data_IF_173945882074
#
_entry.id   IF_173945882074
#
_cell.length_a   1.000
_cell.length_b   1.000
_cell.length_c   1.000
_cell.angle_alpha   90.00
_cell.angle_beta   90.00
_cell.angle_gamma   90.00
#
_symmetry.space_group_name_H-M   'P 1'
#
loop_
_entity.id
_entity.type
_entity.pdbx_description
1 polymer ?
#
# COMPACT_ATOMS: atom_id res chain seq x y z
N UNK A 1 -9.55 -15.44 -18.31
CA UNK A 1 -10.58 -14.97 -17.53
C UNK A 1 -9.58 -13.84 -16.90
N UNK A 2 -10.12 -12.13 -16.78
CA UNK A 2 -9.15 -10.93 -16.32
C UNK A 2 -8.85 -11.27 -14.91
N UNK A 3 -7.74 -11.45 -14.27
CA UNK A 3 -7.21 -10.72 -12.81
C UNK A 3 -7.07 -9.81 -12.59
N UNK A 4 -7.47 -9.72 -11.28
CA UNK A 4 -7.04 -8.70 -10.41
C UNK A 4 -5.61 -8.56 -9.49
N UNK A 5 -4.72 -7.41 -9.74
CA UNK A 5 -3.51 -7.60 -9.27
C UNK A 5 -3.37 -6.31 -8.06
N UNK A 6 -3.71 -6.58 -6.70
CA UNK A 6 -3.27 -6.14 -5.72
C UNK A 6 -1.88 -5.69 -5.48
N UNK A 7 -1.70 -3.94 -4.70
CA UNK A 7 -0.25 -3.93 -4.31
C UNK A 7 -0.99 -3.28 -2.74
N UNK A 8 0.12 -4.02 -2.15
CA UNK A 8 0.62 -2.99 -1.32
C UNK A 8 1.32 -1.69 -1.83
N UNK A 9 1.84 -0.74 -0.76
CA UNK A 9 2.14 0.26 -1.21
C UNK A 9 3.65 0.80 -0.18
N UNK A 10 3.49 0.60 1.04
CA UNK A 10 4.90 0.92 2.26
C UNK A 10 5.82 -0.55 1.71
N UNK A 11 6.73 -0.56 1.78
CA UNK A 11 7.90 -1.78 1.44
C UNK A 11 7.47 -2.05 0.59
N UNK A 12 6.86 -2.75 -0.10
CA UNK A 12 6.32 -3.07 -1.48
C UNK A 12 6.41 -1.85 -2.76
N UNK A 13 5.72 -1.20 -3.20
CA UNK A 13 5.75 -0.24 -4.16
C UNK A 13 7.14 1.13 -3.73
N UNK A 14 6.82 1.14 -2.56
CA UNK A 14 8.01 2.14 -1.88
C UNK A 14 9.03 1.39 -1.20
N UNK A 15 10.40 1.36 -1.96
CA UNK A 15 11.33 0.66 -1.55
C UNK A 15 12.05 0.88 -0.38
N UNK A 16 11.94 0.04 0.85
CA UNK A 16 12.36 0.30 2.17
C UNK A 16 11.73 1.44 2.85
N UNK A 17 11.10 2.09 2.76
CA UNK A 17 10.12 3.33 3.42
C UNK A 17 8.78 3.24 3.70
N UNK A 18 8.22 3.86 4.04
CA UNK A 18 6.42 4.56 3.78
C UNK A 18 6.21 5.88 3.09
N UNK A 19 4.90 5.63 3.63
CA UNK A 19 4.38 7.16 2.85
C UNK A 19 4.35 8.00 4.25
N UNK A 20 3.89 7.54 5.14
CA UNK A 20 3.80 8.37 6.56
C UNK A 20 5.68 8.54 6.71
N UNK A 21 6.43 7.73 6.53
CA UNK A 21 7.73 8.43 6.76
C UNK A 21 8.38 9.59 5.93
N UNK A 22 7.69 9.41 4.67
CA UNK A 22 8.23 10.36 3.49
C UNK A 22 7.58 11.77 3.17
N UNK A 23 6.49 11.45 4.09
CA UNK A 23 5.80 13.04 4.63
C UNK A 23 6.15 13.66 5.70
N UNK A 24 6.64 12.88 6.62
CA UNK A 24 7.14 13.44 7.97
C UNK A 24 8.74 13.80 7.44
N UNK A 25 9.11 13.09 6.50
CA UNK A 25 10.87 14.26 6.48
C UNK A 25 10.19 15.21 5.29
N UNK A 26 9.53 15.74 4.88
CA UNK A 26 9.40 17.06 4.49
C UNK A 26 8.87 18.14 5.84
N UNK A 27 8.30 17.33 6.71
CA UNK A 27 8.29 18.44 8.03
C UNK A 27 8.71 18.61 8.86
N UNK A 28 10.16 17.45 8.75
CA UNK A 28 11.35 17.10 9.75
C UNK A 28 11.25 16.63 11.15
N UNK A 29 10.47 15.37 10.84
CA UNK A 29 9.54 14.90 11.55
C UNK A 29 9.76 12.87 11.42
N UNK A 30 11.01 12.86 10.74
CA UNK A 30 11.42 11.78 10.52
C UNK A 30 11.64 10.51 11.81
N UNK A 31 12.18 11.11 12.90
CA UNK A 31 12.34 10.76 14.16
C UNK A 31 11.67 9.92 15.01
N UNK A 32 10.37 10.84 15.21
CA UNK A 32 9.18 10.60 15.90
C UNK A 32 8.11 9.38 15.07
N UNK A 33 8.46 9.72 13.51
CA UNK A 33 7.68 9.17 12.58
C UNK A 33 7.98 7.27 12.89
N UNK A 34 9.72 7.48 12.67
CA UNK A 34 10.43 5.91 12.94
C UNK A 34 10.25 5.03 14.39
N UNK A 35 9.94 5.99 15.41
CA UNK A 35 9.39 5.55 16.61
C UNK A 35 7.97 5.02 16.72
N UNK A 36 7.05 5.35 16.02
CA UNK A 36 5.59 5.32 15.89
C UNK A 36 6.03 3.66 15.09
N UNK A 37 6.09 3.88 13.87
CA UNK A 37 6.27 2.86 13.12
C UNK A 37 7.27 1.67 13.98
N UNK A 38 8.00 1.14 14.74
CA UNK A 38 8.86 0.57 15.66
C UNK A 38 6.98 0.01 16.68
N UNK A 39 6.93 1.49 17.21
CA UNK A 39 5.72 0.79 18.22
C UNK A 39 4.53 0.20 17.67
N UNK A 40 4.03 0.41 16.36
CA UNK A 40 3.16 -0.33 15.78
C UNK A 40 3.42 -2.10 15.03
N UNK A 41 4.76 -1.56 14.71
CA UNK A 41 5.19 -3.01 14.08
C UNK A 41 5.59 -4.06 15.01
N UNK A 42 6.07 -3.64 16.39
CA UNK A 42 5.87 -4.69 18.04
C UNK A 42 4.85 -4.72 18.09
N UNK A 43 3.67 -4.20 17.94
CA UNK A 43 2.30 -4.33 18.68
C UNK A 43 2.09 -3.72 19.34
N UNK A 44 3.06 -2.46 20.06
CA UNK A 44 2.71 -1.63 21.40
C UNK A 44 1.48 -0.85 21.27
N UNK A 45 1.53 -0.34 20.11
CA UNK A 45 -0.02 0.04 19.67
C UNK A 45 -0.50 -0.25 18.45
N UNK A 46 -1.94 0.17 18.25
CA UNK A 46 -2.61 -0.29 17.09
C UNK A 46 -2.95 0.60 16.19
N UNK A 47 -3.89 0.15 15.00
CA UNK A 47 -4.01 1.17 13.96
C UNK A 47 -4.60 2.45 14.18
N UNK A 48 -5.55 2.38 14.64
CA UNK A 48 -6.20 3.68 14.96
C UNK A 48 -5.04 4.54 16.33
N UNK A 49 -4.77 4.40 17.04
CA UNK A 49 -3.76 4.87 18.57
C UNK A 49 -2.34 5.40 17.20
N UNK A 50 -1.66 4.34 16.36
CA UNK A 50 -0.72 4.95 15.40
C UNK A 50 -1.39 6.20 14.37
N UNK A 51 -2.91 6.37 14.03
CA UNK A 51 -3.22 7.34 12.92
C UNK A 51 -3.83 8.82 13.64
N UNK A 52 -3.99 8.29 14.93
CA UNK A 52 -4.36 9.50 15.96
C UNK A 52 -2.94 10.16 16.14
N UNK A 53 -2.02 9.75 16.53
CA UNK A 53 -0.59 9.98 17.03
C UNK A 53 0.31 10.88 15.71
N UNK A 54 0.27 9.91 14.71
CA UNK A 54 0.47 10.83 13.30
C UNK A 54 -0.14 11.85 12.72
N UNK A 55 -1.39 11.67 12.80
CA UNK A 55 -2.52 12.96 12.69
C UNK A 55 -2.22 14.10 13.62
N UNK A 56 -1.64 14.47 15.04
CA UNK A 56 -1.58 15.41 15.73
C UNK A 56 0.21 15.85 15.10
N UNK A 57 0.86 14.67 15.09
CA UNK A 57 2.43 15.17 14.14
C UNK A 57 2.44 15.83 13.01
N UNK A 58 1.31 15.55 12.25
CA UNK A 58 1.36 16.24 10.96
C UNK A 58 -0.24 17.77 10.90
N UNK A 59 0.52 18.62 12.30
CA UNK A 59 -1.08 19.58 12.21
C UNK A 59 -0.50 20.51 11.22
N UNK A 60 0.64 20.73 10.93
CA UNK A 60 1.63 21.69 9.91
C UNK A 60 1.78 20.96 8.49
N UNK A 61 0.86 19.79 7.83
CA UNK A 61 0.81 18.57 7.17
C UNK A 61 0.26 20.21 5.92
N UNK A 62 0.89 20.46 4.82
CA UNK A 62 0.42 21.20 3.33
C UNK A 62 0.17 20.25 2.46
N UNK A 63 -1.01 20.43 1.43
CA UNK A 63 -0.66 19.77 -0.27
C UNK A 63 0.53 19.96 -0.59
N UNK A 64 1.36 20.84 -0.23
CA UNK A 64 3.13 21.18 -1.41
C UNK A 64 3.76 19.70 -0.55
N UNK A 65 3.34 19.74 1.14
CA UNK A 65 4.65 18.70 1.70
C UNK A 65 3.95 17.15 0.60
N UNK A 66 2.76 17.00 1.00
CA UNK A 66 2.30 15.85 0.53
C UNK A 66 3.08 15.40 -1.41
N UNK A 67 2.60 16.48 -1.93
CA UNK A 67 3.41 16.14 -3.35
C UNK A 67 4.57 15.89 -3.54
N UNK A 68 5.28 16.96 -2.29
CA UNK A 68 6.76 16.89 -2.69
C UNK A 68 7.46 15.08 -2.06
N UNK A 69 6.85 14.93 -0.94
CA UNK A 69 6.78 13.34 -0.27
C UNK A 69 6.89 12.58 -1.33
N UNK A 70 5.28 12.71 -2.57
CA UNK A 70 5.04 11.26 -3.50
C UNK A 70 6.06 11.93 -4.43
N UNK A 71 6.38 13.01 -5.22
CA UNK A 71 7.16 13.00 -5.95
C UNK A 71 8.84 12.41 -5.75
N UNK A 72 9.20 12.74 -4.67
CA UNK A 72 10.84 12.12 -4.31
C UNK A 72 10.44 11.31 -3.57
N UNK A 73 9.48 10.33 -3.20
CA UNK A 73 9.51 8.69 -2.85
C UNK A 73 10.67 7.76 -3.05
N UNK A 74 11.01 6.64 -3.26
CA UNK A 74 12.18 6.18 -3.44
C UNK A 74 11.02 5.06 -4.02
N UNK A 75 10.24 5.44 -4.88
CA UNK A 75 9.69 4.31 -5.96
C UNK A 75 9.88 2.68 -6.40
N UNK A 76 9.58 1.90 -6.52
CA UNK A 76 10.18 0.93 -7.49
C UNK A 76 10.21 1.36 -8.73
N UNK A 77 11.01 0.84 -9.88
CA UNK A 77 11.00 1.06 -11.15
C UNK A 77 10.08 0.25 -12.06
N UNK A 78 9.74 1.25 -13.02
CA UNK A 78 8.34 0.39 -14.27
C UNK A 78 7.07 0.15 -13.82
N UNK A 79 6.60 0.92 -12.36
CA UNK A 79 5.70 0.64 -12.21
C UNK A 79 4.28 1.28 -12.98
N UNK A 80 4.55 2.06 -14.08
CA UNK A 80 3.62 2.65 -14.56
C UNK A 80 3.57 1.65 -16.08
N UNK A 81 4.49 0.92 -15.99
CA UNK A 81 5.01 -0.04 -17.28
C UNK A 81 3.96 -1.18 -16.68
N UNK A 82 4.19 -1.37 -16.23
CA UNK A 82 3.21 -2.99 -15.15
C UNK A 82 1.97 -2.43 -15.41
N UNK A 83 1.55 -1.43 -14.92
CA UNK A 83 0.25 -1.23 -15.05
C UNK A 83 0.07 -0.90 -16.18
N UNK A 84 -0.05 -0.51 -17.00
CA UNK A 84 -0.26 -0.44 -18.64
C UNK A 84 -0.17 -1.72 -18.72
N UNK A 85 0.97 -2.96 -18.91
CA UNK A 85 0.66 -4.17 -19.34
C UNK A 85 -0.28 -4.74 -19.00
N UNK A 86 -0.35 -4.49 -17.59
CA UNK A 86 -2.18 -5.39 -16.92
C UNK A 86 -3.68 -4.82 -17.26
N UNK A 87 -3.27 -3.51 -18.14
CA UNK A 87 -4.33 -2.56 -18.34
C UNK A 87 -4.20 -3.64 -19.87
N UNK A 88 -3.61 -3.25 -20.71
CA UNK A 88 -3.33 -3.96 -21.60
C UNK A 88 -3.59 -5.62 -21.92
N UNK A 89 -3.58 -6.07 -21.01
CA UNK A 89 -3.77 -7.94 -20.98
C UNK A 89 -5.39 -7.74 -20.87
N UNK A 90 -6.01 -6.59 -20.55
CA UNK A 90 -7.40 -6.67 -20.28
C UNK A 90 -7.67 -7.00 -18.66
N UNK A 91 -6.50 -6.51 -17.85
CA UNK A 91 -6.93 -7.21 -16.44
C UNK A 91 -6.67 -5.61 -15.76
N UNK A 92 -6.69 -6.25 -14.21
CA UNK A 92 -7.28 -4.79 -13.27
C UNK A 92 -5.93 -4.93 -12.20
N UNK A 93 -5.43 -3.43 -11.82
CA UNK A 93 -4.57 -3.34 -10.83
C UNK A 93 -5.05 -2.47 -9.81
N UNK A 94 -5.13 -2.58 -8.93
CA UNK A 94 -5.11 -1.69 -7.11
C UNK A 94 -4.35 -1.75 -6.64
N UNK A 95 -4.42 -0.59 -5.75
CA UNK A 95 -3.61 -0.68 -4.44
C UNK A 95 -4.02 0.02 -3.07
N UNK A 96 -3.46 -0.92 -2.15
CA UNK A 96 -4.46 -1.16 -1.14
C UNK A 96 -3.19 -1.29 -0.04
N UNK A 97 -3.51 0.01 0.81
CA UNK A 97 -2.30 0.45 2.04
C UNK A 97 -3.11 0.68 3.07
N UNK A 98 -2.22 0.15 4.02
CA UNK A 98 -2.51 0.72 5.69
C UNK A 98 -2.39 2.80 5.45
N UNK A 99 -1.79 3.17 4.76
CA UNK A 99 -1.14 4.50 4.30
C UNK A 99 -2.22 5.57 4.18
N UNK A 100 -1.94 6.77 4.28
CA UNK A 100 -3.04 7.81 4.43
C UNK A 100 -3.57 7.55 2.86
N UNK A 101 -5.14 7.75 3.04
CA UNK A 101 -5.91 8.25 1.53
C UNK A 101 -5.03 9.02 0.45
N UNK A 102 -5.17 10.52 1.14
CA UNK A 102 -4.40 11.32 0.52
C UNK A 102 -3.41 11.21 -0.26
N UNK A 103 -2.47 10.28 0.17
CA UNK A 103 -1.07 9.57 -0.44
C UNK A 103 -1.62 8.67 -1.48
N UNK A 104 -2.11 7.67 -1.20
CA UNK A 104 -2.40 6.50 -1.58
C UNK A 104 -3.09 7.11 -3.12
N UNK A 105 -4.01 7.68 -3.28
CA UNK A 105 -5.46 7.67 -4.07
C UNK A 105 -4.66 8.49 -5.32
N UNK A 106 -3.00 8.63 -5.23
CA UNK A 106 -2.24 9.67 -6.03
C UNK A 106 -2.27 8.79 -6.98
N UNK A 107 -1.85 7.46 -7.31
CA UNK A 107 -1.65 6.20 -7.75
C UNK A 107 -2.59 5.82 -8.61
N UNK A 108 -4.00 6.66 -8.52
CA UNK A 108 -4.38 6.49 -9.62
C UNK A 108 -4.09 7.12 -10.89
N UNK A 109 -3.72 8.35 -11.02
CA UNK A 109 -2.78 9.31 -12.04
C UNK A 109 -1.66 8.42 -12.42
N UNK A 110 -1.45 7.53 -11.98
CA UNK A 110 -0.34 6.40 -12.64
C UNK A 110 -0.60 5.62 -13.09
N UNK A 111 -2.16 5.21 -13.34
CA UNK A 111 -2.89 4.30 -14.11
C UNK A 111 -3.59 3.00 -12.97
N UNK A 112 -3.60 3.32 -12.18
CA UNK A 112 -4.23 2.23 -11.01
C UNK A 112 -5.79 2.19 -11.19
N UNK A 113 -6.20 1.06 -11.55
CA UNK A 113 -8.10 1.13 -11.73
C UNK A 113 -8.85 1.88 -10.38
N UNK A 114 -8.24 0.92 -9.40
CA UNK A 114 -8.40 1.76 -7.63
C UNK A 114 -7.20 2.13 -6.37
N UNK A 115 -7.18 3.07 -5.59
CA UNK A 115 -6.19 3.04 -4.76
C UNK A 115 -6.92 3.43 -3.09
N UNK A 116 -7.00 2.49 -2.54
CA UNK A 116 -7.40 2.88 -1.03
C UNK A 116 -6.49 2.90 0.34
N UNK A 117 -6.58 3.96 0.60
CA UNK A 117 -5.54 3.97 1.87
C UNK A 117 -6.63 4.27 3.20
N UNK A 118 -6.29 4.27 4.25
CA UNK A 118 -6.61 5.07 5.79
C UNK A 118 -7.36 6.44 5.65
N UNK A 119 -8.66 6.29 5.79
CA UNK A 119 -9.36 7.69 5.26
C UNK A 119 -8.72 8.63 6.25
N UNK A 120 -7.90 9.69 5.72
CA UNK A 120 -7.30 10.68 6.69
C UNK A 120 -8.04 12.14 6.34
N UNK A 121 -8.24 13.21 7.00
CA UNK A 121 -8.86 14.35 6.48
C UNK A 121 -8.08 14.81 5.66
N UNK A 122 -8.97 15.41 4.56
CA UNK A 122 -8.05 16.52 3.75
C UNK A 122 -6.90 17.23 4.14
N UNK A 123 -6.30 17.59 3.33
CA UNK A 123 -4.76 18.32 3.96
C UNK A 123 -5.09 19.82 3.50
N UNK A 124 -4.82 20.98 4.17
CA UNK A 124 -4.30 20.96 5.40
C UNK A 124 -5.28 20.52 6.45
N UNK A 125 -5.03 19.93 7.83
CA UNK A 125 -5.99 19.40 8.56
C UNK A 125 -6.44 20.46 9.06
N UNK A 126 -8.36 20.73 9.02
CA UNK A 126 -8.68 22.12 9.75
C UNK A 126 -9.73 20.76 11.48
N UNK A 127 -9.42 20.52 11.50
CA UNK A 127 -10.37 19.48 12.56
C UNK A 127 -9.58 19.07 13.45
N UNK A 128 -9.58 19.46 14.64
CA UNK A 128 -9.03 19.19 15.80
C UNK A 128 -8.98 17.39 16.05
N UNK A 129 -9.61 16.64 15.42
CA UNK A 129 -9.13 15.04 15.64
C UNK A 129 -9.59 14.81 14.14
N UNK A 130 -9.38 13.26 14.05
CA UNK A 130 -9.90 12.38 13.11
C UNK A 130 -11.31 11.31 13.17
N UNK A 131 -11.73 10.75 12.28
CA UNK A 131 -12.51 9.75 12.65
C UNK A 131 -11.81 8.60 12.45
N UNK A 132 -11.89 7.90 13.59
CA UNK A 132 -11.25 6.37 13.01
C UNK A 132 -11.83 5.37 12.72
N UNK A 133 -12.86 5.42 12.11
CA UNK A 133 -13.94 3.85 11.26
C UNK A 133 -13.16 4.32 10.09
N UNK A 134 -12.61 5.12 9.43
CA UNK A 134 -11.98 4.65 8.65
C UNK A 134 -10.56 4.34 7.97
N UNK A 135 -9.80 4.51 9.37
CA UNK A 135 -8.68 3.59 9.58
C UNK A 135 -8.52 2.31 9.06
N UNK A 136 -8.00 1.62 8.15
CA UNK A 136 -7.96 0.31 7.73
C UNK A 136 -6.36 -0.60 8.63
N UNK A 137 -6.79 -2.08 8.65
CA UNK A 137 -6.01 -2.76 9.35
C UNK A 137 -5.72 -3.80 7.86
N UNK A 138 -4.55 -4.80 8.54
CA UNK A 138 -4.87 -6.30 7.68
C UNK A 138 -6.14 -6.91 6.91
N UNK A 139 -6.88 -7.33 8.44
CA UNK A 139 -7.96 -7.36 7.56
C UNK A 139 -9.25 -6.59 6.63
N UNK A 140 -9.11 -5.11 6.68
CA UNK A 140 -9.51 -4.99 6.03
C UNK A 140 -9.08 -4.64 4.64
N UNK A 141 -7.84 -5.18 3.93
CA UNK A 141 -7.14 -5.48 2.97
C UNK A 141 -8.65 -6.54 1.98
N UNK A 142 -8.36 -7.86 3.07
CA UNK A 142 -9.39 -8.65 2.27
C UNK A 142 -10.96 -7.73 1.89
N UNK A 143 -11.15 -7.21 2.80
CA UNK A 143 -12.80 -6.77 2.46
C UNK A 143 -12.79 -5.64 1.34
N UNK A 144 -11.66 -5.20 0.99
CA UNK A 144 -11.46 -4.32 -0.06
C UNK A 144 -11.00 -4.85 -0.99
N UNK A 145 -10.73 -5.88 -1.18
CA UNK A 145 -10.29 -7.02 -2.11
C UNK A 145 -11.58 -7.71 -3.19
N UNK A 146 -12.25 -8.00 -2.32
CA UNK A 146 -13.96 -8.66 -2.27
C UNK A 146 -14.65 -7.26 -2.63
N UNK A 147 -14.79 -6.36 -2.58
CA UNK A 147 -15.19 -5.06 -3.12
C UNK A 147 -14.98 -4.62 -4.47
N UNK A 148 -13.38 -5.11 -4.20
CA UNK A 148 -12.66 -4.57 -6.04
C UNK A 148 -13.23 -6.04 -6.74
N UNK A 149 -13.54 -7.26 -6.32
CA UNK A 149 -13.41 -8.55 -7.04
C UNK A 149 -15.12 -8.27 -7.41
N UNK A 150 -15.50 -7.92 -6.27
CA UNK A 150 -17.35 -7.54 -6.98
C UNK A 150 -17.02 -6.33 -8.45
N UNK A 151 -16.35 -5.51 -8.36
CA UNK A 151 -16.42 -4.13 -9.20
C UNK A 151 -16.12 -4.83 -10.07
N UNK A 152 -15.04 -5.66 -10.57
CA UNK A 152 -14.31 -5.82 -11.75
C UNK A 152 -14.95 -6.88 -12.40
N UNK A 153 -16.44 -7.67 -11.56
CA UNK A 153 -16.56 -8.95 -11.83
C UNK A 153 -15.68 -9.90 -11.85
N UNK A 154 -14.58 -10.27 -11.04
CA UNK A 154 -13.60 -11.34 -10.69
C UNK A 154 -13.84 -11.48 -9.51
N UNK A 155 -13.26 -12.99 -9.19
CA UNK A 155 -13.44 -13.78 -8.01
C UNK A 155 -11.66 -13.75 -7.33
N UNK A 156 -11.62 -14.30 -5.65
CA UNK A 156 -10.58 -14.25 -5.42
C UNK A 156 -9.73 -15.19 -5.78
N UNK A 157 -10.06 -16.10 -6.82
CA UNK A 157 -9.44 -17.43 -7.69
C UNK A 157 -8.58 -16.75 -8.61
N UNK A 158 -8.96 -15.35 -9.25
CA UNK A 158 -8.69 -14.26 -10.12
C UNK A 158 -7.56 -13.48 -9.68
N UNK A 159 -7.14 -13.63 -8.47
CA UNK A 159 -6.35 -12.38 -7.71
C UNK A 159 -4.87 -12.72 -8.01
N UNK A 160 -4.34 -11.54 -7.87
CA UNK A 160 -2.61 -11.75 -7.38
C UNK A 160 -2.39 -10.27 -6.49
N UNK A 161 -1.90 -10.85 -5.19
CA UNK A 161 -1.43 -9.95 -4.29
C UNK A 161 0.22 -10.02 -4.06
N UNK A 162 0.46 -8.47 -3.94
CA UNK A 162 2.06 -8.19 -3.79
C UNK A 162 2.10 -7.52 -2.36
N UNK A 163 2.86 -8.00 -1.76
CA UNK A 163 3.51 -7.07 -0.39
C UNK A 163 5.05 -7.18 0.19
N UNK A 164 5.10 -6.60 1.13
CA UNK A 164 5.92 -6.44 2.25
C UNK A 164 6.17 -7.05 3.38
N UNK A 165 5.14 -6.78 3.98
CA UNK A 165 4.70 -7.33 5.85
C UNK A 165 3.98 -8.27 6.37
N UNK A 166 3.76 -8.60 7.31
CA UNK A 166 2.64 -9.08 7.65
C UNK A 166 1.62 -8.43 7.68
N UNK A 167 1.29 -7.29 7.18
CA UNK A 167 0.02 -6.74 7.13
C UNK A 167 -0.56 -6.90 5.65
N UNK A 168 -0.16 -7.74 5.04
CA UNK A 168 -0.81 -8.54 3.63
C UNK A 168 -1.04 -10.07 4.22
N UNK A 169 -0.34 -10.41 5.34
CA UNK A 169 -0.90 -11.85 5.68
C UNK A 169 -2.35 -12.07 6.07
N UNK A 170 -3.12 -11.80 5.77
CA UNK A 170 -4.55 -12.10 5.74
C UNK A 170 -4.84 -11.78 4.37
N UNK A 171 -4.46 -11.27 2.93
CA UNK A 171 -5.04 -10.98 1.88
C UNK A 171 -4.32 -12.37 1.38
N UNK A 172 -2.93 -12.32 1.56
CA UNK A 172 -1.71 -13.46 1.19
C UNK A 172 -2.47 -14.74 1.45
N UNK A 173 -2.77 -15.10 2.70
CA UNK A 173 -4.21 -16.08 3.03
C UNK A 173 -5.21 -16.60 1.75
N UNK A 174 -5.93 -15.92 1.34
CA UNK A 174 -7.01 -15.76 0.40
C UNK A 174 -7.35 -15.80 -0.88
N UNK A 175 -6.03 -15.00 -1.27
CA UNK A 175 -5.73 -15.32 -2.64
C UNK A 175 -4.90 -16.84 -3.61
N UNK A 176 -4.73 -17.32 -4.89
CA UNK A 176 -3.93 -18.38 -5.33
C UNK A 176 -2.63 -17.78 -5.29
N UNK A 177 -2.13 -16.70 -5.51
CA UNK A 177 -0.75 -16.08 -6.28
C UNK A 177 -0.78 -15.19 -5.32
N UNK A 178 0.38 -14.46 -4.84
CA UNK A 178 1.25 -14.24 -4.27
C UNK A 178 2.27 -13.69 -4.16
N UNK A 179 3.22 -12.64 -4.24
CA UNK A 179 4.53 -12.34 -4.29
C UNK A 179 5.36 -11.73 -3.33
N UNK A 180 6.24 -11.77 -2.02
CA UNK A 180 6.27 -10.98 -1.04
C UNK A 180 7.43 -10.38 -1.94
N UNK A 181 7.31 -9.33 -1.80
CA UNK A 181 7.74 -7.94 -2.52
C UNK A 181 9.25 -6.92 -1.74
N UNK A 182 10.54 -7.99 -1.59
CA UNK A 182 11.62 -7.21 -0.25
C UNK A 182 11.24 -7.58 1.02
N UNK A 183 10.68 -8.58 1.32
CA UNK A 183 9.61 -8.83 2.53
C UNK A 183 10.81 -9.40 3.17
N UNK A 184 10.23 -9.54 4.45
CA UNK A 184 10.94 -10.56 5.60
C UNK A 184 10.58 -11.52 4.98
N UNK A 185 11.39 -12.50 5.77
CA UNK A 185 11.72 -14.31 5.77
C UNK A 185 10.16 -14.65 6.75
N UNK A 186 9.43 -13.77 8.14
CA UNK A 186 7.65 -14.42 8.09
C UNK A 186 6.61 -14.30 6.76
N UNK A 187 6.77 -13.41 6.21
CA UNK A 187 6.03 -12.89 4.95
C UNK A 187 6.18 -13.82 3.57
N UNK A 188 7.83 -14.15 3.76
CA UNK A 188 8.63 -14.48 2.55
C UNK A 188 7.50 -16.34 2.73
N UNK A 189 7.90 -16.65 3.81
CA UNK A 189 7.32 -18.09 4.13
C UNK A 189 5.97 -18.11 4.11
N UNK A 190 4.91 -17.28 3.22
CA UNK A 190 3.47 -17.24 3.67
C UNK A 190 2.75 -16.91 1.81
N UNK A 191 3.93 -16.27 1.28
CA UNK A 191 3.83 -16.22 -0.11
C UNK A 191 4.18 -17.43 -1.26
N UNK A 192 3.53 -17.22 -2.82
CA UNK A 192 3.58 -18.54 -3.26
C UNK A 192 4.81 -17.72 -4.18
N UNK A 193 5.36 -16.41 -4.05
CA UNK A 193 6.44 -16.27 -5.16
C UNK A 193 7.56 -15.26 -4.10
N UNK A 194 9.12 -14.88 -4.33
CA UNK A 194 9.28 -13.75 -3.77
C UNK A 194 10.39 -13.37 -4.86
N UNK A 195 10.82 -12.25 -4.17
CA UNK A 195 11.33 -10.82 -5.15
C UNK A 195 12.08 -9.89 -4.17
N UNK A 196 13.48 -10.32 -4.47
CA UNK A 196 14.35 -8.94 -4.23
C UNK A 196 15.09 -7.93 -5.36
N UNK A 197 14.22 -6.69 -5.00
CA UNK A 197 15.26 -5.86 -5.91
C UNK A 197 14.11 -4.49 -5.95
N UNK A 198 14.68 -3.60 -7.33
CA UNK A 198 14.14 -2.30 -7.06
C UNK A 198 13.36 -1.94 -8.54
N UNK A 199 12.67 -2.93 -9.03
CA UNK A 199 12.01 -3.03 -10.61
C UNK A 199 11.20 -4.05 -10.39
N UNK A 200 9.70 -3.31 -10.36
CA UNK A 200 8.04 -3.98 -9.84
C UNK A 200 7.97 -4.90 -11.56
N UNK A 201 8.84 -4.82 -12.54
CA UNK A 201 8.44 -5.68 -13.92
C UNK A 201 9.04 -6.92 -13.70
N UNK A 202 10.22 -7.00 -12.95
CA UNK A 202 10.88 -8.61 -12.55
C UNK A 202 9.91 -9.24 -11.52
N UNK A 203 9.36 -8.45 -10.69
CA UNK A 203 8.22 -9.14 -9.62
C UNK A 203 7.31 -9.33 -10.51
N UNK A 204 6.73 -8.68 -11.50
CA UNK A 204 5.71 -9.18 -12.46
C UNK A 204 5.60 -10.43 -13.35
N UNK A 205 7.16 -10.39 -13.79
CA UNK A 205 7.30 -11.33 -14.76
C UNK A 205 7.50 -12.87 -13.97
N UNK A 206 7.60 -12.89 -12.71
CA UNK A 206 7.17 -14.49 -11.70
C UNK A 206 5.74 -14.98 -12.22
N UNK A 207 4.79 -13.89 -12.46
CA UNK A 207 3.79 -14.32 -12.34
C UNK A 207 2.58 -13.97 -13.70
N UNK A 208 3.09 -13.55 -14.09
CA UNK A 208 2.64 -12.77 -15.79
C UNK A 208 2.05 -13.99 -16.21
N UNK A 209 2.68 -15.21 -16.44
CA UNK A 209 2.22 -16.36 -17.31
C UNK A 209 1.72 -17.59 -15.92
N UNK A 210 1.50 -17.10 -14.87
CA UNK A 210 0.87 -17.88 -13.93
C UNK A 210 -0.11 -18.24 -14.23
N UNK A 211 -1.01 -19.55 -14.72
CA UNK A 211 -2.40 -19.83 -15.09
C UNK A 211 -2.96 -20.69 -13.47
#
# INVERSE_FOLDING_TARGET
MARLHLFDLDGTLLHGTSAPLEISRQLGLESETVELEQAISTGLIGPPEYATRVYALWADLTEAHVAAAFEGAPWLARIREVWAEIRNAGEYCAVVSLSPSFFVERLTGWGAHAAHGSLFPAVPFTTPSMDLGGVLNSAAKVVIADRLCEEFGVTRADCVAYGDSMSDKDLFGVVPVSVAVNADQHLSGLATHSYEGRDLWDAYELVRGAQ
#
